data_IF_141109929191
#
_entry.id   IF_141109929191
#
_cell.length_a   1.000
_cell.length_b   1.000
_cell.length_c   1.000
_cell.angle_alpha   90.00
_cell.angle_beta   90.00
_cell.angle_gamma   90.00
#
_symmetry.space_group_name_H-M   'P 1'
#
loop_
_entity.id
_entity.type
_entity.pdbx_description
1 polymer ?
#
# COMPACT_ATOMS: atom_id res chain seq x y z
N UNK A 1 -14.84 10.92 -16.97
CA UNK A 1 -14.53 11.09 -15.79
C UNK A 1 -13.98 12.48 -15.25
N UNK A 2 -12.81 12.59 -15.62
CA UNK A 2 -12.10 13.72 -15.09
C UNK A 2 -12.54 15.26 -15.85
N UNK A 3 -13.38 15.19 -16.33
CA UNK A 3 -14.09 16.43 -16.95
C UNK A 3 -14.32 17.54 -16.48
N UNK A 4 -13.90 18.96 -16.93
CA UNK A 4 -14.36 20.17 -15.91
C UNK A 4 -15.29 19.94 -15.77
N UNK A 5 -15.92 20.17 -14.48
CA UNK A 5 -17.22 20.20 -13.86
C UNK A 5 -18.02 19.08 -13.21
N UNK A 6 -17.62 18.02 -13.30
CA UNK A 6 -17.92 16.85 -12.55
C UNK A 6 -18.31 16.99 -11.19
N UNK A 7 -18.22 17.77 -10.58
CA UNK A 7 -18.52 17.88 -9.12
C UNK A 7 -17.38 16.96 -8.08
N UNK A 8 -16.13 16.26 -8.93
CA UNK A 8 -15.73 15.24 -8.23
C UNK A 8 -14.50 16.16 -6.96
N UNK A 9 -14.67 15.39 -6.31
CA UNK A 9 -13.54 15.72 -5.41
C UNK A 9 -12.19 14.65 -5.04
N UNK A 10 -12.78 13.38 -5.78
CA UNK A 10 -11.54 12.24 -5.54
C UNK A 10 -11.35 11.29 -6.16
N UNK A 11 -10.23 10.20 -6.38
CA UNK A 11 -10.98 8.96 -6.74
C UNK A 11 -9.95 7.73 -5.54
N UNK A 12 -11.13 7.05 -5.63
CA UNK A 12 -10.47 5.29 -4.83
C UNK A 12 -9.91 4.49 -5.41
N UNK A 13 -9.11 3.79 -5.62
CA UNK A 13 -8.40 2.96 -6.25
C UNK A 13 -8.52 1.97 -5.83
N UNK A 14 -9.18 0.67 -5.82
CA UNK A 14 -9.32 -0.59 -5.22
C UNK A 14 -8.76 -1.41 -5.83
N UNK A 15 -8.06 -1.57 -6.83
CA UNK A 15 -7.03 -2.40 -7.38
C UNK A 15 -5.81 -2.16 -7.82
N UNK A 16 -4.87 -2.68 -8.90
CA UNK A 16 -3.48 -2.43 -8.77
C UNK A 16 -3.57 -1.51 -10.19
N UNK A 17 -4.54 -0.43 -10.10
CA UNK A 17 -4.49 1.12 -11.16
C UNK A 17 -4.29 1.94 -10.89
N UNK A 18 -3.29 1.89 -9.67
CA UNK A 18 -3.36 3.38 -8.80
C UNK A 18 -2.27 4.44 -9.79
N UNK A 19 -1.62 3.87 -10.17
CA UNK A 19 -0.40 4.44 -11.02
C UNK A 19 -0.72 4.75 -12.39
N UNK A 20 -1.76 3.90 -13.23
CA UNK A 20 -2.31 4.82 -14.42
C UNK A 20 -3.25 5.42 -13.63
N UNK A 21 -3.98 5.56 -12.88
CA UNK A 21 -5.02 6.93 -12.26
C UNK A 21 -4.23 8.17 -12.44
N UNK A 22 -3.32 8.03 -11.58
CA UNK A 22 -2.22 8.88 -11.38
C UNK A 22 -1.53 9.79 -12.13
N UNK A 23 -1.51 8.84 -13.45
CA UNK A 23 -0.92 9.35 -14.57
C UNK A 23 -2.19 9.94 -15.69
N UNK A 24 -3.31 9.81 -15.32
CA UNK A 24 -4.21 10.09 -15.87
C UNK A 24 -5.03 11.34 -15.16
N UNK A 25 -4.52 11.69 -13.91
CA UNK A 25 -5.28 12.39 -13.22
C UNK A 25 -4.10 13.91 -14.20
N UNK A 26 -2.69 13.58 -13.97
CA UNK A 26 -1.75 14.60 -14.74
C UNK A 26 -2.02 14.80 -16.02
N UNK A 27 -1.98 14.37 -16.91
CA UNK A 27 -2.50 14.07 -17.86
C UNK A 27 -4.22 15.36 -18.00
N UNK A 28 -4.79 15.31 -17.27
CA UNK A 28 -6.20 15.81 -17.23
C UNK A 28 -5.73 17.52 -16.02
N UNK A 29 -4.58 17.36 -16.14
CA UNK A 29 -4.17 18.87 -15.17
C UNK A 29 -5.51 18.77 -14.20
N UNK A 30 -5.75 17.50 -13.30
CA UNK A 30 -6.69 18.08 -12.19
C UNK A 30 -6.08 19.12 -10.98
N UNK A 31 -6.96 19.61 -10.02
CA UNK A 31 -6.66 20.32 -9.06
C UNK A 31 -5.34 19.81 -8.35
N UNK A 32 -5.03 20.24 -7.39
CA UNK A 32 -4.07 19.78 -6.41
C UNK A 32 -5.01 18.88 -5.27
N UNK A 33 -5.92 19.76 -4.77
CA UNK A 33 -7.31 19.57 -3.74
C UNK A 33 -8.05 18.23 -4.18
N UNK A 34 -8.02 17.65 -5.56
CA UNK A 34 -8.45 16.68 -6.14
C UNK A 34 -7.41 15.40 -5.22
N UNK A 35 -7.99 14.36 -4.62
CA UNK A 35 -7.57 13.47 -3.63
C UNK A 35 -7.44 12.04 -4.55
N UNK A 36 -6.46 11.51 -4.52
CA UNK A 36 -6.34 10.27 -4.92
C UNK A 36 -5.83 9.13 -4.09
N UNK A 37 -6.39 8.08 -4.06
CA UNK A 37 -6.04 6.95 -2.96
C UNK A 37 -6.24 6.31 -3.29
N UNK A 38 -5.31 5.14 -2.97
CA UNK A 38 -5.27 3.26 -3.96
C UNK A 38 -4.47 3.01 -2.48
N UNK A 39 -4.14 1.59 -3.00
CA UNK A 39 -3.17 0.47 -2.21
C UNK A 39 -1.68 0.20 -3.01
N UNK A 40 -1.21 -0.67 -2.03
CA UNK A 40 0.01 -0.87 -2.68
C UNK A 40 1.17 0.56 -2.72
N UNK A 41 2.41 0.03 -2.40
CA UNK A 41 3.97 1.13 -2.46
C UNK A 41 4.95 0.13 -3.24
N UNK A 42 5.23 1.04 -4.21
CA UNK A 42 6.24 1.04 -4.72
C UNK A 42 7.26 2.01 -5.16
N UNK A 43 8.38 1.90 -5.77
CA UNK A 43 9.23 3.21 -5.90
C UNK A 43 8.30 4.52 -6.92
N UNK A 44 7.55 4.00 -7.40
CA UNK A 44 6.50 5.03 -8.74
C UNK A 44 5.64 5.75 -8.14
N UNK A 45 4.75 4.61 -7.14
CA UNK A 45 3.48 5.33 -6.39
C UNK A 45 4.26 6.13 -5.26
N UNK A 46 5.98 5.99 -4.91
CA UNK A 46 6.07 6.93 -4.25
C UNK A 46 6.52 8.07 -4.69
N UNK A 47 6.93 8.32 -5.64
CA UNK A 47 7.17 9.70 -6.85
C UNK A 47 5.86 10.26 -7.36
N UNK A 48 4.72 9.67 -7.06
CA UNK A 48 3.45 10.21 -7.20
C UNK A 48 3.20 10.35 -6.14
N UNK A 49 3.00 9.84 -5.08
CA UNK A 49 2.97 10.83 -3.54
C UNK A 49 3.45 12.19 -3.21
N UNK A 50 5.15 12.15 -3.86
CA UNK A 50 6.16 13.06 -3.52
C UNK A 50 5.62 14.24 -4.68
N UNK A 51 5.28 13.92 -5.83
CA UNK A 51 5.32 15.00 -6.90
C UNK A 51 2.83 15.82 -6.35
N UNK A 52 2.56 14.97 -5.59
CA UNK A 52 1.16 15.26 -5.29
C UNK A 52 -0.12 14.77 -6.38
N UNK A 53 0.40 13.60 -7.00
CA UNK A 53 -0.26 13.83 -7.77
C UNK A 53 -1.51 11.87 -7.44
N UNK A 54 -0.61 11.62 -6.20
CA UNK A 54 -1.18 10.55 -5.27
C UNK A 54 -1.82 11.16 -3.98
N UNK A 55 -2.53 11.28 -3.46
CA UNK A 55 -2.82 11.93 -1.79
C UNK A 55 -2.11 11.17 -0.64
N UNK A 56 -2.42 9.57 -0.99
CA UNK A 56 -2.22 8.12 -0.26
C UNK A 56 -1.84 7.04 -0.62
N UNK A 57 -1.50 6.19 0.00
CA UNK A 57 -1.74 4.54 -0.69
C UNK A 57 -1.94 4.37 0.97
N UNK A 58 -2.78 2.61 0.85
CA UNK A 58 -2.68 1.97 1.89
C UNK A 58 -1.78 0.58 1.81
N UNK A 59 -0.90 0.56 2.67
CA UNK A 59 -0.23 -0.67 2.42
C UNK A 59 -0.51 -2.00 3.50
N UNK A 60 -0.28 -3.02 2.95
CA UNK A 60 0.17 -4.26 3.55
C UNK A 60 1.03 -4.77 4.42
N UNK A 61 1.03 -5.80 5.11
CA UNK A 61 2.80 -6.48 5.33
C UNK A 61 2.58 -7.45 4.95
N UNK A 62 2.99 -8.13 3.89
CA UNK A 62 3.23 -8.81 3.43
C UNK A 62 4.40 -10.25 3.48
N UNK A 63 5.21 -9.38 4.18
CA UNK A 63 6.40 -10.22 5.41
C UNK A 63 5.73 -11.05 6.52
N UNK A 64 5.18 -10.08 7.01
CA UNK A 64 4.35 -10.77 8.58
C UNK A 64 3.33 -11.74 8.22
N UNK A 65 2.35 -11.46 7.03
CA UNK A 65 1.38 -12.29 6.24
C UNK A 65 2.03 -13.73 6.63
N UNK A 66 3.17 -13.92 5.32
CA UNK A 66 4.17 -15.06 5.24
C UNK A 66 4.79 -15.65 6.67
N UNK A 67 5.29 -14.68 7.32
CA UNK A 67 5.95 -15.55 8.98
C UNK A 67 4.97 -15.74 9.44
N UNK A 68 3.68 -15.35 9.43
CA UNK A 68 2.68 -16.06 11.03
C UNK A 68 1.98 -17.03 10.11
N UNK A 69 2.12 -17.39 9.00
CA UNK A 69 1.26 -18.60 7.87
C UNK A 69 2.26 -19.77 8.95
N UNK A 70 3.37 -19.39 8.53
CA UNK A 70 4.56 -20.40 8.76
C UNK A 70 4.43 -20.58 10.20
N UNK A 71 5.09 -19.68 11.50
CA UNK A 71 4.61 -19.87 12.16
C UNK A 71 3.09 -20.22 13.15
N UNK A 72 2.39 -20.55 12.59
CA UNK A 72 0.80 -20.84 12.57
C UNK A 72 1.23 -22.79 12.22
N UNK A 73 1.93 -22.83 11.46
CA UNK A 73 1.81 -23.85 11.09
C UNK A 73 3.11 -25.07 11.61
N UNK A 74 4.06 -24.28 12.42
CA UNK A 74 4.94 -24.85 13.09
C UNK A 74 4.65 -25.19 14.14
N UNK A 75 3.94 -24.22 14.88
CA UNK A 75 3.70 -25.07 16.42
C UNK A 75 2.25 -25.66 16.04
N UNK A 76 1.89 -25.82 15.29
CA UNK A 76 0.68 -26.98 15.08
C UNK A 76 1.49 -28.13 15.24
N UNK A 77 2.84 -28.36 14.22
CA UNK A 77 3.14 -29.81 13.90
C UNK A 77 4.33 -29.82 15.18
N UNK A 78 4.79 -28.90 15.93
CA UNK A 78 5.69 -28.78 16.94
C UNK A 78 4.74 -29.58 18.44
N UNK A 79 3.86 -28.92 18.52
CA UNK A 79 3.12 -29.23 19.88
C UNK A 79 1.86 -28.86 20.03
N UNK A 80 0.55 -29.64 18.73
CA UNK A 80 -0.57 -29.44 18.35
C UNK A 80 -1.12 -28.23 19.00
N UNK A 81 -0.70 -26.67 19.03
CA UNK A 81 -1.24 -25.54 19.06
C UNK A 81 -1.81 -25.52 18.44
N UNK A 82 -3.12 -24.69 18.44
CA UNK A 82 -4.23 -24.31 17.78
C UNK A 82 -4.34 -22.93 17.88
N UNK A 83 -4.42 -21.97 17.02
CA UNK A 83 -4.69 -20.47 17.07
C UNK A 83 -6.03 -20.70 18.16
N UNK A 84 -6.60 -19.63 18.94
CA UNK A 84 -7.62 -19.17 19.73
C UNK A 84 -8.24 -18.35 18.47
N UNK A 85 -8.31 -18.19 17.34
CA UNK A 85 -9.13 -17.11 16.46
C UNK A 85 -8.91 -18.15 14.94
N UNK A 86 -10.10 -18.38 14.28
CA UNK A 86 -9.53 -18.51 12.32
C UNK A 86 -8.93 -17.60 11.65
N UNK A 87 -9.33 -16.61 12.52
CA UNK A 87 -8.40 -15.09 10.98
C UNK A 87 -7.48 -14.31 12.20
N UNK A 88 -6.28 -14.35 11.37
CA UNK A 88 -4.84 -13.25 11.80
C UNK A 88 -4.92 -12.28 10.94
N UNK A 89 -5.54 -10.77 12.01
CA UNK A 89 -5.07 -9.94 11.44
C UNK A 89 -3.84 -9.30 11.03
N UNK A 90 -3.20 -8.64 10.46
CA UNK A 90 -1.83 -8.16 9.69
C UNK A 90 -1.87 -6.35 9.92
N UNK A 91 -0.85 -5.67 10.50
CA UNK A 91 -1.28 -4.26 10.04
C UNK A 91 -1.88 -3.62 9.04
N UNK A 92 -2.57 -2.76 8.77
CA UNK A 92 -2.52 -1.96 7.31
C UNK A 92 -2.20 -0.24 7.68
N UNK A 93 -1.29 0.12 6.80
CA UNK A 93 -0.78 1.41 7.27
C UNK A 93 -0.93 2.59 5.95
N UNK A 94 -1.67 3.55 6.41
CA UNK A 94 -1.38 4.27 5.13
C UNK A 94 -0.46 5.47 5.13
N UNK A 95 0.43 5.54 3.93
CA UNK A 95 1.50 6.69 3.73
C UNK A 95 1.29 7.83 2.78
N UNK A 96 1.60 8.41 3.22
CA UNK A 96 0.94 10.20 2.76
C UNK A 96 3.07 10.19 2.23
N UNK A 97 3.18 11.78 1.92
CA UNK A 97 4.29 12.29 1.57
C UNK A 97 5.12 12.56 2.71
N UNK A 98 4.31 12.75 4.01
CA UNK A 98 5.40 12.87 5.22
C UNK A 98 5.94 12.01 5.85
N UNK A 99 5.63 10.43 5.46
CA UNK A 99 5.55 9.25 5.67
C UNK A 99 6.77 7.94 4.76
N UNK A 100 6.24 8.64 3.89
CA UNK A 100 6.67 7.31 2.48
C UNK A 100 8.22 7.10 2.69
N UNK A 101 8.97 8.24 2.96
CA UNK A 101 10.91 7.79 3.03
C UNK A 101 11.14 6.81 3.89
N UNK A 102 9.90 6.20 4.85
CA UNK A 102 10.46 5.33 6.21
C UNK A 102 10.44 4.01 5.09
N UNK A 103 9.00 3.88 3.88
CA UNK A 103 8.57 2.66 3.58
C UNK A 103 10.40 2.28 2.48
N UNK A 104 10.54 3.16 1.49
CA UNK A 104 11.20 2.78 0.35
C UNK A 104 12.25 1.93 0.86
N UNK A 105 13.26 2.52 1.87
CA UNK A 105 14.58 1.63 2.34
C UNK A 105 14.57 0.20 3.07
N UNK A 106 12.97 0.16 3.37
CA UNK A 106 12.81 -1.49 3.87
C UNK A 106 13.37 -2.56 3.25
N UNK A 107 13.44 -2.77 1.80
CA UNK A 107 14.29 -3.72 0.96
C UNK A 107 15.58 -3.56 1.95
N UNK A 108 16.29 -3.03 2.46
CA UNK A 108 17.84 -3.52 2.54
C UNK A 108 17.52 -3.44 4.71
N UNK A 109 16.00 -3.53 5.31
CA UNK A 109 15.85 -3.69 6.32
C UNK A 109 15.52 -5.51 6.77
N UNK A 110 15.42 -6.11 6.07
CA UNK A 110 15.37 -7.56 5.96
C UNK A 110 16.76 -8.13 5.60
N UNK A 111 17.52 -8.67 6.61
CA UNK A 111 19.12 -9.38 6.44
C UNK A 111 19.01 -10.99 5.91
N UNK A 112 17.59 -11.02 5.62
CA UNK A 112 17.15 -12.60 5.01
C UNK A 112 17.22 -12.69 3.29
N UNK A 113 17.26 -11.79 2.71
CA UNK A 113 17.26 -11.90 0.87
C UNK A 113 18.72 -11.10 0.80
N UNK A 114 19.26 -11.66 0.87
CA UNK A 114 20.54 -12.84 -0.30
C UNK A 114 20.70 -14.09 -0.56
N UNK A 115 19.99 -14.27 -1.53
CA UNK A 115 20.20 -15.44 -2.06
C UNK A 115 20.91 -15.33 -3.72
#
# INVERSE_FOLDING_TARGET
>A
MLENGSGLSGIFVSFSGLEQTAEACLKAEVDRRFCVIGYDLNEEIADYIRKGAVTSTICHEPFQQGYLSVRVLYRYLSGKTIPSTSVLYTKLEPIFSNNVKCYLNSTNALPFVKA
#
